data_IF_177555110440
#
_entry.id   IF_177555110440
#
_cell.length_a   1.000
_cell.length_b   1.000
_cell.length_c   1.000
_cell.angle_alpha   90.00
_cell.angle_beta   90.00
_cell.angle_gamma   90.00
#
_symmetry.space_group_name_H-M   'P 1'
#
loop_
_entity.id
_entity.type
_entity.pdbx_description
1 polymer ?
#
# COMPACT_ATOMS: atom_id res chain seq x y z
N UNK A 1 3.29 -5.34 12.66
CA UNK A 1 2.32 -5.25 12.02
C UNK A 1 2.72 -3.89 11.27
N UNK A 2 2.40 -4.56 10.18
CA UNK A 2 2.79 -3.86 8.29
C UNK A 2 1.69 -2.40 8.58
N UNK A 3 1.70 -1.02 9.16
CA UNK A 3 1.02 0.27 8.77
C UNK A 3 1.03 0.40 7.71
N UNK A 4 0.00 0.86 7.11
CA UNK A 4 -0.40 1.79 5.45
C UNK A 4 0.44 3.58 5.71
N UNK A 5 1.66 3.40 4.80
CA UNK A 5 2.20 4.86 5.03
C UNK A 5 0.83 5.70 4.61
N UNK A 6 -0.05 5.57 3.78
CA UNK A 6 -1.08 6.58 3.63
C UNK A 6 -2.09 7.12 4.40
N UNK A 7 -2.15 6.02 5.39
CA UNK A 7 -3.33 6.44 6.33
C UNK A 7 -2.73 5.37 8.07
N UNK A 8 -2.55 5.29 8.45
CA UNK A 8 -1.35 4.22 8.98
C UNK A 8 -2.10 2.98 9.50
N UNK A 9 -3.03 2.37 8.78
CA UNK A 9 -4.16 1.56 8.91
C UNK A 9 -2.95 0.19 8.79
N UNK A 10 -3.58 -1.24 9.45
CA UNK A 10 -2.80 -2.25 9.22
C UNK A 10 -3.44 -2.73 8.23
N UNK A 11 -2.24 -2.95 6.94
CA UNK A 11 -2.03 -3.77 5.87
C UNK A 11 -2.41 -5.06 6.28
N UNK A 12 -3.35 -5.95 4.95
CA UNK A 12 -3.48 -6.92 5.54
C UNK A 12 -2.65 -7.82 4.73
N UNK A 13 -2.03 -9.01 4.60
CA UNK A 13 -1.32 -9.82 4.02
C UNK A 13 -1.74 -10.52 2.93
N UNK A 14 -2.00 -10.48 1.21
CA UNK A 14 -2.66 -11.44 0.88
C UNK A 14 -1.74 -12.52 -0.26
N UNK A 15 -1.78 -13.57 -0.15
CA UNK A 15 -1.15 -14.36 -0.51
C UNK A 15 -1.77 -15.32 -1.76
N UNK A 16 -1.66 -14.85 -3.21
CA UNK A 16 -1.66 -15.37 -4.34
C UNK A 16 -1.04 -16.35 -5.11
N UNK A 17 -1.63 -16.97 -5.81
CA UNK A 17 -0.42 -18.61 -6.34
C UNK A 17 0.85 -18.15 -6.63
N UNK A 18 1.55 -17.36 -6.86
CA UNK A 18 3.16 -16.93 -7.44
C UNK A 18 3.22 -15.56 -6.26
N UNK A 19 2.81 -14.56 -5.89
CA UNK A 19 3.04 -13.52 -5.18
C UNK A 19 2.19 -13.42 -3.68
N UNK A 20 3.52 -12.62 -3.31
CA UNK A 20 2.73 -12.13 -2.21
C UNK A 20 2.66 -11.03 -1.33
N UNK A 21 1.41 -9.98 -1.53
CA UNK A 21 1.21 -8.95 -1.43
C UNK A 21 0.47 -8.05 -0.02
N UNK A 22 0.87 -6.69 0.28
CA UNK A 22 0.13 -6.18 0.83
C UNK A 22 -0.95 -5.24 0.95
N UNK A 23 -2.01 -5.63 1.14
CA UNK A 23 -3.14 -4.81 0.06
C UNK A 23 -3.91 -3.76 1.83
N UNK A 24 -4.04 -2.34 1.51
CA UNK A 24 -5.03 -1.71 2.61
C UNK A 24 -6.15 -1.46 2.27
N UNK A 25 -7.05 -2.38 3.25
CA UNK A 25 -8.68 -1.82 3.04
C UNK A 25 -9.07 -0.53 2.91
N UNK A 26 -8.36 0.65 3.50
CA UNK A 26 -9.11 1.79 3.44
C UNK A 26 -8.40 2.27 2.61
N UNK A 27 -7.43 2.04 2.00
CA UNK A 27 -7.01 3.22 0.66
C UNK A 27 -7.52 2.25 -0.53
N UNK A 28 -7.84 0.67 -0.77
CA UNK A 28 -8.39 0.24 -1.53
C UNK A 28 -7.28 -0.24 -2.58
N UNK A 29 -5.82 -0.38 -2.32
CA UNK A 29 -5.01 -0.59 -3.11
C UNK A 29 -4.17 -1.53 -2.47
N UNK A 30 -3.16 -2.00 -3.74
CA UNK A 30 -2.26 -3.07 -2.96
C UNK A 30 -0.54 -2.25 -2.64
N UNK A 31 -0.25 -2.28 -1.49
CA UNK A 31 1.15 -1.71 -1.25
C UNK A 31 2.34 -2.49 -1.94
N UNK A 32 3.30 -1.79 -2.36
CA UNK A 32 4.62 -2.72 -2.39
C UNK A 32 5.28 -2.52 -0.88
N UNK A 33 6.26 -3.55 -1.25
CA UNK A 33 6.83 -3.49 0.05
C UNK A 33 8.23 -2.23 0.45
N UNK A 34 7.79 -1.34 1.15
CA UNK A 34 8.53 0.10 1.21
C UNK A 34 9.76 -0.71 1.72
N UNK A 35 10.73 -0.87 1.40
CA UNK A 35 12.48 -1.08 1.99
C UNK A 35 12.44 0.61 2.30
N UNK A 36 12.58 1.07 3.62
CA UNK A 36 12.85 2.14 4.13
C UNK A 36 13.32 3.06 3.43
N UNK A 37 12.76 4.47 2.54
CA UNK A 37 13.81 5.16 2.22
C UNK A 37 12.48 5.94 1.44
N UNK A 38 11.19 5.89 1.10
CA UNK A 38 10.39 6.96 0.31
C UNK A 38 9.49 7.26 1.45
N UNK A 39 9.52 8.80 1.90
CA UNK A 39 8.97 9.69 2.99
C UNK A 39 7.32 9.31 2.31
N UNK A 40 6.64 9.39 3.05
CA UNK A 40 5.27 8.72 3.61
C UNK A 40 3.98 9.47 2.72
N UNK A 41 4.53 10.59 1.60
CA UNK A 41 3.75 11.72 1.19
C UNK A 41 3.90 10.93 -0.21
N UNK A 42 4.84 10.66 -1.16
CA UNK A 42 4.86 10.41 -2.23
C UNK A 42 3.79 9.81 -3.30
N UNK A 43 3.18 8.71 -2.53
CA UNK A 43 2.42 7.83 -2.66
C UNK A 43 0.82 8.01 -3.47
N UNK A 44 0.19 9.06 -3.03
CA UNK A 44 -0.85 9.67 -3.59
C UNK A 44 -1.13 9.78 -4.64
N UNK A 45 -0.05 10.01 -5.49
CA UNK A 45 -0.18 10.63 -7.28
C UNK A 45 -0.16 9.52 -8.11
N UNK A 46 -0.15 8.45 -8.06
CA UNK A 46 -0.15 7.50 -8.79
C UNK A 46 -1.63 6.55 -9.69
N UNK A 47 -2.48 6.67 -8.72
CA UNK A 47 -3.79 5.87 -8.84
C UNK A 47 -4.97 7.26 -9.15
N UNK A 48 -4.79 8.56 -8.95
CA UNK A 48 -5.60 9.47 -10.09
C UNK A 48 -5.88 9.21 -10.87
N UNK A 49 -6.63 8.40 -11.57
CA UNK A 49 -7.41 8.30 -12.93
C UNK A 49 -8.59 9.12 -12.77
N UNK A 50 -8.20 11.11 -12.95
CA UNK A 50 -9.37 11.49 -13.94
C UNK A 50 -10.48 11.37 -13.37
N UNK A 51 -11.10 12.19 -13.39
CA UNK A 51 -12.43 13.04 -13.52
C UNK A 51 -12.17 13.71 -14.81
#
# INVERSE_FOLDING_TARGET
MNPCPCCSHNLLRHIQAKRLYWFCSRCRQEMPYFTSGLNSSSFKKIFSNSA
#
